data_IF_507471419610
#
_entry.id   IF_507471419610
#
_cell.length_a   1.000
_cell.length_b   1.000
_cell.length_c   1.000
_cell.angle_alpha   90.00
_cell.angle_beta   90.00
_cell.angle_gamma   90.00
#
_symmetry.space_group_name_H-M   'P 1'
#
loop_
_entity.id
_entity.type
_entity.pdbx_description
1 polymer ?
#
# COMPACT_ATOMS: atom_id res chain seq x y z
N UNK A 1 1.70 14.94 -17.89
CA UNK A 1 1.54 15.05 -16.75
C UNK A 1 1.58 13.89 -16.16
N UNK A 2 2.03 13.99 -14.57
CA UNK A 2 1.74 12.86 -14.00
C UNK A 2 0.55 12.10 -13.69
N UNK A 3 0.16 10.77 -14.11
CA UNK A 3 -0.71 9.78 -13.91
C UNK A 3 -1.85 9.87 -12.91
N UNK A 4 -0.98 10.42 -11.63
CA UNK A 4 -1.33 10.51 -10.13
C UNK A 4 -0.38 10.90 -9.28
N UNK A 5 -1.15 11.41 -8.03
CA UNK A 5 -0.87 12.16 -7.27
C UNK A 5 0.05 11.70 -6.02
N UNK A 6 -0.25 10.48 -5.63
CA UNK A 6 0.41 9.47 -4.82
C UNK A 6 0.15 8.10 -5.05
N UNK A 7 0.73 6.92 -4.06
CA UNK A 7 0.40 5.75 -3.85
C UNK A 7 -0.91 6.05 -2.51
N UNK A 8 -2.15 6.17 -2.32
CA UNK A 8 -2.92 5.81 -1.48
C UNK A 8 -3.36 4.35 -0.40
N UNK A 9 -3.01 3.98 -1.36
CA UNK A 9 -2.79 2.41 -0.51
C UNK A 9 -1.77 1.57 -0.72
N UNK A 10 -1.69 0.54 0.07
CA UNK A 10 -1.23 -0.82 -0.37
C UNK A 10 -2.17 -1.92 0.40
N UNK A 11 -2.92 -2.78 -0.51
CA UNK A 11 -3.52 -3.58 -0.24
C UNK A 11 -2.39 -5.43 0.22
N UNK A 12 -2.92 -5.44 1.41
CA UNK A 12 -2.35 -7.19 2.21
C UNK A 12 -3.67 -7.84 2.38
N UNK A 13 -3.46 -8.78 1.31
CA UNK A 13 -4.62 -10.14 1.77
C UNK A 13 -4.38 -10.80 2.63
N UNK A 14 -5.31 -10.66 3.46
CA UNK A 14 -4.62 -11.80 5.21
C UNK A 14 -5.77 -12.96 5.07
N UNK A 15 -5.28 -14.46 5.93
CA UNK A 15 -6.56 -15.31 6.40
C UNK A 15 -7.07 -14.57 7.50
N UNK A 16 -6.35 -13.91 8.73
CA UNK A 16 -7.20 -13.08 9.34
C UNK A 16 -6.44 -11.80 10.01
N UNK A 17 -6.92 -10.78 9.94
CA UNK A 17 -6.30 -9.31 10.48
C UNK A 17 -5.71 -8.93 11.74
N UNK A 18 -6.62 -9.68 12.56
CA UNK A 18 -6.27 -9.39 14.30
C UNK A 18 -4.66 -9.63 14.90
N UNK A 19 -3.63 -10.44 13.72
CA UNK A 19 -2.46 -10.62 14.47
C UNK A 19 -1.88 -9.29 13.69
N UNK A 20 -1.81 -9.39 12.54
CA UNK A 20 -1.23 -8.25 11.85
C UNK A 20 -1.70 -6.97 12.36
N UNK A 21 -3.15 -6.61 12.80
CA UNK A 21 -3.49 -5.46 13.11
C UNK A 21 -2.50 -4.80 14.46
N UNK A 22 -2.26 -6.04 15.11
CA UNK A 22 -2.56 -6.25 17.21
C UNK A 22 -1.16 -5.62 16.60
N UNK A 23 -0.12 -6.40 16.06
CA UNK A 23 1.29 -6.00 15.65
C UNK A 23 1.31 -4.35 15.46
N UNK A 24 1.00 -4.11 14.24
CA UNK A 24 1.31 -2.34 13.46
C UNK A 24 0.53 -1.42 14.56
N UNK A 25 -0.69 -1.50 15.17
CA UNK A 25 -1.92 -0.18 15.64
C UNK A 25 -1.23 -0.33 16.74
N UNK A 26 -1.32 -1.95 18.03
CA UNK A 26 -1.14 -1.92 18.77
C UNK A 26 0.88 -1.98 19.60
N UNK A 27 1.44 -2.93 19.07
CA UNK A 27 3.26 -2.70 19.24
C UNK A 27 3.78 -1.51 18.68
N UNK A 28 3.67 -1.77 17.48
CA UNK A 28 4.46 -0.45 16.64
C UNK A 28 3.52 0.89 16.99
N UNK A 29 2.34 1.07 17.19
CA UNK A 29 1.83 2.27 17.56
C UNK A 29 1.34 2.83 16.49
N UNK A 30 1.25 2.40 15.51
CA UNK A 30 1.15 3.13 13.99
C UNK A 30 -0.77 3.57 14.03
N UNK A 31 -0.81 4.70 13.70
CA UNK A 31 -1.80 5.58 13.34
C UNK A 31 -3.03 4.64 12.74
N UNK A 32 -3.95 4.07 13.14
CA UNK A 32 -5.48 3.53 12.39
C UNK A 32 -6.27 5.02 11.48
N UNK A 33 -5.75 4.95 10.35
CA UNK A 33 -6.45 5.34 9.13
C UNK A 33 -8.17 5.04 8.84
N UNK A 34 -8.44 3.97 9.57
CA UNK A 34 -9.22 3.18 8.99
C UNK A 34 -9.83 2.37 10.46
N UNK A 35 -10.57 2.66 11.46
CA UNK A 35 -10.87 1.42 12.42
C UNK A 35 -11.38 0.38 12.10
N UNK A 36 -10.69 -0.88 12.41
CA UNK A 36 -10.55 -2.58 12.27
C UNK A 36 -12.30 -2.52 12.25
N UNK A 37 -12.71 -3.40 11.31
CA UNK A 37 -14.71 -3.64 11.01
C UNK A 37 -14.35 -5.12 11.06
N UNK A 38 -15.34 -5.70 11.67
CA UNK A 38 -15.79 -6.85 10.81
C UNK A 38 -17.07 -7.22 10.14
N UNK A 39 -17.34 -8.04 9.24
CA UNK A 39 -18.38 -8.30 8.65
C UNK A 39 -18.77 -9.13 8.16
N UNK A 40 -19.64 -9.88 7.55
CA UNK A 40 -20.40 -11.02 6.90
C UNK A 40 -19.56 -11.46 5.76
N UNK A 41 -18.95 -10.25 5.21
CA UNK A 41 -18.15 -10.83 3.89
C UNK A 41 -16.33 -10.47 4.16
N UNK A 42 -15.92 -10.10 5.40
CA UNK A 42 -15.10 -9.57 4.97
C UNK A 42 -14.30 -9.19 6.82
N UNK A 43 -13.06 -8.92 7.30
CA UNK A 43 -12.49 -8.02 8.41
C UNK A 43 -11.58 -7.41 7.43
N UNK A 44 -11.46 -5.83 8.08
CA UNK A 44 -10.87 -5.41 6.99
C UNK A 44 -10.29 -4.13 8.23
N UNK A 45 -9.22 -3.43 7.68
CA UNK A 45 -8.96 -1.96 8.47
C UNK A 45 -7.23 -1.57 8.14
N UNK A 46 -7.39 -0.02 8.22
CA UNK A 46 -6.40 0.80 7.36
C UNK A 46 -5.68 1.27 8.42
N UNK A 47 -3.93 1.17 7.97
CA UNK A 47 -2.87 1.87 9.21
C UNK A 47 -1.92 2.30 8.65
N UNK A 48 -2.27 3.66 8.96
CA UNK A 48 -1.00 4.25 8.49
C UNK A 48 0.42 4.39 8.32
N UNK A 49 1.19 4.17 7.35
CA UNK A 49 2.38 4.13 7.65
C UNK A 49 3.54 4.87 6.89
N UNK A 50 3.03 6.09 7.48
CA UNK A 50 3.91 7.81 6.75
C UNK A 50 3.31 8.48 5.62
N UNK A 51 3.68 7.65 4.48
CA UNK A 51 3.56 8.29 3.32
C UNK A 51 2.04 7.68 2.27
N UNK A 52 1.78 6.24 3.11
CA UNK A 52 0.74 4.93 2.51
C UNK A 52 -0.12 4.84 3.81
N UNK A 53 -1.27 4.29 3.25
CA UNK A 53 -1.57 3.14 4.23
C UNK A 53 -1.78 1.98 3.76
N UNK A 54 -1.66 0.83 4.81
CA UNK A 54 -1.95 -0.32 4.61
C UNK A 54 -3.15 -0.58 4.72
N UNK A 55 -3.83 -1.16 3.47
CA UNK A 55 -5.22 -1.73 3.84
C UNK A 55 -5.06 -3.26 4.15
N UNK A 56 -5.40 -3.74 5.27
CA UNK A 56 -5.46 -4.60 5.75
C UNK A 56 -7.10 -5.11 5.14
N UNK A 57 -6.81 -6.76 4.63
CA UNK A 57 -7.99 -7.66 4.09
C UNK A 57 -8.26 -9.14 4.73
N UNK A 58 -9.26 -9.19 4.93
CA UNK A 58 -9.11 -10.89 5.42
C UNK A 58 -10.51 -11.31 4.38
N UNK A 59 -10.68 -11.69 3.70
CA UNK A 59 -12.26 -12.30 2.88
C UNK A 59 -12.57 -12.97 4.22
N UNK A 60 -13.89 -13.28 4.14
CA UNK A 60 -14.62 -14.81 4.31
C UNK A 60 -14.17 -15.80 3.54
N UNK A 61 -13.92 -15.80 2.09
CA UNK A 61 -13.75 -16.72 1.22
C UNK A 61 -12.73 -16.06 -0.31
N UNK A 62 -11.54 -16.74 -0.19
CA UNK A 62 -10.30 -16.16 -1.29
C UNK A 62 -10.72 -16.93 -2.25
N UNK A 63 -11.52 -17.63 -2.58
CA UNK A 63 -12.11 -17.96 -3.91
C UNK A 63 -12.21 -16.90 -5.60
N UNK A 64 -11.85 -15.66 -4.78
CA UNK A 64 -11.48 -14.77 -6.03
C UNK A 64 -9.74 -14.97 -6.16
N UNK A 65 -9.03 -15.54 -5.54
CA UNK A 65 -7.21 -15.78 -5.66
C UNK A 65 -7.33 -16.89 -6.45
N UNK A 66 -6.04 -16.93 -7.19
CA UNK A 66 -5.51 -18.13 -7.97
C UNK A 66 -4.27 -19.37 -6.69
N UNK A 67 -4.92 -20.27 -6.79
CA UNK A 67 -4.03 -21.02 -5.83
C UNK A 67 -3.00 -20.74 -5.50
N UNK A 68 -1.76 -20.18 -6.48
CA UNK A 68 -0.72 -19.83 -6.06
C UNK A 68 0.06 -18.64 -5.41
N UNK A 69 -1.37 -17.77 -5.16
CA UNK A 69 -1.19 -16.34 -4.28
C UNK A 69 -2.59 -16.67 -3.62
N UNK A 70 -2.86 -17.64 -2.95
CA UNK A 70 -3.21 -17.51 -1.81
C UNK A 70 -2.71 -16.72 -0.51
N UNK A 71 -3.51 -15.98 0.27
CA UNK A 71 -3.11 -15.58 1.44
C UNK A 71 -2.20 -15.98 2.43
N UNK A 72 -1.18 -15.48 3.15
CA UNK A 72 -1.41 -13.81 3.05
C UNK A 72 -0.04 -13.44 2.43
N UNK A 73 -0.17 -12.25 1.73
CA UNK A 73 0.09 -11.53 1.06
C UNK A 73 0.10 -10.27 0.26
N UNK A 74 0.82 -8.99 -0.11
CA UNK A 74 0.44 -7.93 -0.46
C UNK A 74 0.37 -8.24 -2.10
N UNK A 75 -1.11 -7.48 -2.11
CA UNK A 75 -1.69 -7.98 -3.59
C UNK A 75 -1.89 -6.67 -4.17
N UNK A 76 -2.13 -6.00 -3.70
CA UNK A 76 -2.47 -4.69 -4.72
C UNK A 76 -1.75 -3.15 -3.92
N UNK A 77 -1.54 -2.12 -5.22
CA UNK A 77 -1.30 -1.13 -5.09
C UNK A 77 -2.55 -0.06 -5.31
N UNK A 78 -3.12 0.62 -5.02
CA UNK A 78 -4.03 1.70 -5.32
C UNK A 78 -3.29 3.37 -5.49
N UNK A 79 -3.31 3.53 -6.69
CA UNK A 79 -2.99 5.23 -6.96
C UNK A 79 -4.02 6.13 -6.90
N UNK A 80 -3.79 7.15 -6.22
CA UNK A 80 -4.70 7.97 -6.02
C UNK A 80 -4.74 9.05 -7.58
N UNK A 81 -5.51 9.12 -8.01
CA UNK A 81 -5.72 10.27 -9.35
C UNK A 81 -6.05 11.21 -9.03
N UNK A 82 -5.44 12.27 -9.82
CA UNK A 82 -6.17 13.81 -9.57
C UNK A 82 -7.66 13.97 -10.30
N UNK A 83 -7.27 13.44 -11.42
CA UNK A 83 -8.59 13.31 -12.34
C UNK A 83 -8.72 11.92 -12.87
N UNK A 84 -9.85 11.39 -12.87
CA UNK A 84 -9.80 9.91 -13.29
C UNK A 84 -9.52 9.63 -14.84
N UNK A 85 -10.61 10.53 -15.96
CA UNK A 85 -10.97 10.60 -16.81
C UNK A 85 -9.49 10.78 -17.33
N UNK A 86 -8.90 12.03 -17.03
CA UNK A 86 -7.63 12.36 -17.47
C UNK A 86 -6.04 11.24 -17.77
N UNK A 87 -5.97 10.62 -15.89
CA UNK A 87 -5.28 9.67 -15.83
C UNK A 87 -5.46 8.93 -16.95
N UNK A 88 -6.34 8.37 -17.13
CA UNK A 88 -6.68 6.97 -17.59
C UNK A 88 -6.16 7.34 -19.65
N UNK A 89 -6.24 8.76 -19.74
CA UNK A 89 -6.11 9.15 -21.42
C UNK A 89 -4.61 9.49 -20.96
N UNK A 90 -3.79 10.28 -19.74
CA UNK A 90 -2.64 9.98 -20.17
C UNK A 90 -1.98 8.53 -19.91
N UNK A 91 -2.28 7.78 -19.08
CA UNK A 91 -2.14 5.99 -18.92
C UNK A 91 -1.92 5.52 -20.92
N UNK A 92 -3.45 5.71 -21.17
CA UNK A 92 -3.65 5.27 -22.74
C UNK A 92 -2.28 5.84 -23.63
N UNK A 93 -2.35 7.29 -23.83
CA UNK A 93 -1.25 7.83 -24.37
C UNK A 93 0.60 7.14 -24.22
N UNK A 94 0.84 6.55 -23.43
CA UNK A 94 1.53 6.06 -22.89
C UNK A 94 1.45 4.44 -23.23
N UNK A 95 0.72 3.79 -23.85
CA UNK A 95 0.60 2.35 -23.85
C UNK A 95 0.22 1.87 -22.93
N UNK A 96 -0.39 2.22 -21.58
CA UNK A 96 -1.27 1.27 -20.49
C UNK A 96 -2.23 1.60 -20.79
N UNK A 97 -2.87 -0.01 -20.75
CA UNK A 97 -4.28 -0.05 -21.05
C UNK A 97 -4.90 -0.44 -20.05
N UNK A 98 -6.42 -0.04 -19.75
CA UNK A 98 -6.72 0.35 -17.80
C UNK A 98 -8.13 -0.17 -18.48
N UNK A 99 -8.62 -0.91 -17.17
CA UNK A 99 -10.25 -1.37 -17.42
C UNK A 99 -11.07 -0.06 -17.21
N UNK A 100 -12.13 -0.20 -17.68
CA UNK A 100 -13.38 0.70 -17.65
C UNK A 100 -13.48 1.22 -15.86
N UNK A 101 -13.66 2.39 -15.70
CA UNK A 101 -13.83 3.01 -14.30
C UNK A 101 -15.02 2.43 -13.78
N UNK A 102 -14.92 1.42 -12.75
CA UNK A 102 -16.10 1.02 -11.50
C UNK A 102 -16.50 2.04 -10.38
N UNK A 103 -17.39 2.47 -10.28
CA UNK A 103 -17.97 2.88 -9.36
C UNK A 103 -18.27 1.79 -8.35
N UNK A 104 -17.40 2.19 -6.96
CA UNK A 104 -18.26 1.12 -5.47
C UNK A 104 -19.18 2.21 -5.20
N UNK A 105 -20.06 1.61 -4.25
CA UNK A 105 -20.91 2.43 -3.76
C UNK A 105 -22.13 2.02 -2.24
N UNK A 106 -22.15 2.62 -1.64
CA UNK A 106 -22.77 2.26 -0.11
C UNK A 106 -23.85 2.88 0.29
N UNK A 107 -24.98 2.28 0.96
CA UNK A 107 -26.13 3.15 1.31
C UNK A 107 -25.53 3.68 2.69
N UNK A 108 -26.03 5.20 2.90
CA UNK A 108 -25.66 5.86 4.04
C UNK A 108 -26.20 5.68 4.69
N UNK A 109 -26.25 6.50 5.94
CA UNK A 109 -27.44 6.61 6.99
C UNK A 109 -28.73 7.06 6.47
N UNK A 110 -28.81 7.32 5.89
CA UNK A 110 -30.27 8.03 5.15
C UNK A 110 -30.88 6.21 4.23
N UNK A 111 -29.89 6.07 4.08
CA UNK A 111 -30.47 4.83 2.95
C UNK A 111 -30.19 4.71 1.54
N UNK A 112 -29.52 6.26 0.91
CA UNK A 112 -29.32 7.03 0.05
C UNK A 112 -28.02 6.17 -0.58
N UNK A 113 -27.58 5.80 -1.87
CA UNK A 113 -26.70 5.53 -2.91
C UNK A 113 -25.83 6.02 -2.93
N UNK A 114 -24.64 6.17 -2.12
CA UNK A 114 -23.66 7.10 -2.85
C UNK A 114 -22.54 6.22 -3.19
N UNK A 115 -21.81 7.00 -3.76
CA UNK A 115 -20.74 6.56 -4.58
C UNK A 115 -19.56 7.02 -3.68
N UNK A 116 -18.55 5.75 -3.40
CA UNK A 116 -17.56 6.38 -2.29
C UNK A 116 -15.91 6.72 -3.11
N UNK A 117 -15.98 5.96 -4.30
CA UNK A 117 -15.12 5.30 -4.67
C UNK A 117 -15.23 5.35 -6.01
N UNK A 118 -14.04 5.33 -7.30
CA UNK A 118 -14.25 4.47 -8.74
C UNK A 118 -12.68 4.74 -8.72
N UNK A 119 -12.45 3.03 -8.97
CA UNK A 119 -11.40 1.85 -9.70
C UNK A 119 -11.34 2.22 -11.22
N UNK A 120 -10.16 1.90 -11.35
CA UNK A 120 -9.48 1.26 -12.94
C UNK A 120 -8.70 0.64 -12.44
N UNK A 121 -8.83 -0.39 -12.93
CA UNK A 121 -7.25 -1.50 -13.09
C UNK A 121 -6.56 -1.15 -14.30
N UNK A 122 -4.84 -1.13 -13.75
CA UNK A 122 -3.89 -0.88 -15.02
C UNK A 122 -3.67 -1.90 -15.62
N UNK A 123 -4.30 -2.66 -16.49
CA UNK A 123 -4.29 -3.89 -17.43
C UNK A 123 -2.82 -4.55 -17.00
N UNK A 124 -1.95 -3.56 -17.90
CA UNK A 124 -0.41 -4.39 -18.30
C UNK A 124 0.38 -4.02 -16.83
N UNK A 125 0.19 -3.64 -15.72
CA UNK A 125 0.80 -3.78 -14.34
C UNK A 125 0.09 -4.45 -13.53
N UNK A 126 -0.70 -5.62 -13.91
CA UNK A 126 -1.35 -5.94 -12.95
C UNK A 126 -1.57 -7.42 -13.13
N UNK A 127 -1.70 -8.50 -12.64
CA UNK A 127 -1.76 -9.67 -12.77
C UNK A 127 -2.79 -10.41 -11.42
N UNK A 128 -3.05 -11.57 -11.76
CA UNK A 128 -4.33 -12.10 -10.56
C UNK A 128 -3.68 -12.11 -9.25
N UNK A 129 -2.42 -11.92 -9.06
CA UNK A 129 -1.57 -12.00 -7.80
C UNK A 129 -1.42 -10.44 -7.01
N UNK A 130 -1.20 -9.53 -8.44
CA UNK A 130 -0.84 -8.23 -8.21
C UNK A 130 -1.83 -6.93 -8.63
N UNK A 131 -2.87 -6.71 -8.46
CA UNK A 131 -3.41 -5.60 -8.73
C UNK A 131 -3.13 -3.86 -8.63
N UNK A 132 -2.84 -3.61 -9.59
CA UNK A 132 -2.16 -1.88 -9.38
C UNK A 132 -3.50 -1.53 -10.34
N UNK A 133 -4.00 -0.34 -9.33
CA UNK A 133 -5.44 0.33 -9.87
C UNK A 133 -5.38 1.68 -9.33
N UNK A 134 -6.63 2.33 -10.27
CA UNK A 134 -6.38 3.98 -9.14
C UNK A 134 -7.26 3.92 -8.68
N UNK A 135 -7.62 4.83 -7.54
CA UNK A 135 -8.91 4.57 -6.73
C UNK A 135 -9.16 6.27 -6.67
N UNK A 136 -10.30 6.38 -6.98
CA UNK A 136 -10.67 7.97 -7.40
C UNK A 136 -11.30 8.19 -6.47
N UNK A 137 -11.18 8.77 -5.00
CA UNK A 137 -12.19 9.57 -3.87
C UNK A 137 -13.22 10.29 -4.68
N UNK A 138 -14.28 9.86 -3.89
CA UNK A 138 -15.39 10.86 -4.16
C UNK A 138 -16.15 11.54 -3.14
N UNK A 139 -15.89 12.98 -2.97
CA UNK A 139 -15.63 14.14 -2.42
C UNK A 139 -16.92 13.97 -1.41
N UNK A 140 -18.02 13.83 -1.70
CA UNK A 140 -19.58 13.26 -1.20
C UNK A 140 -19.25 12.08 -0.26
N UNK A 141 -18.64 10.82 -0.86
CA UNK A 141 -18.94 9.55 -0.57
C UNK A 141 -18.13 9.73 1.13
N UNK A 142 -19.06 8.84 1.57
CA UNK A 142 -18.65 8.22 2.83
C UNK A 142 -18.58 6.54 2.74
N UNK A 143 -16.99 6.04 3.17
CA UNK A 143 -17.43 4.87 3.49
C UNK A 143 -18.25 4.33 4.80
N UNK A 144 -19.71 3.89 4.80
CA UNK A 144 -19.93 3.83 5.86
C UNK A 144 -19.08 2.41 7.06
N UNK A 145 -19.07 2.62 7.91
CA UNK A 145 -19.76 3.55 8.89
C UNK A 145 -19.41 4.86 9.48
N UNK A 146 -18.33 5.22 8.32
CA UNK A 146 -17.45 6.51 8.88
C UNK A 146 -17.82 7.77 8.32
N UNK A 147 -18.83 8.58 8.88
CA UNK A 147 -19.53 9.41 8.64
C UNK A 147 -18.90 10.46 7.91
N UNK A 148 -17.75 10.41 7.74
CA UNK A 148 -16.18 11.65 7.41
C UNK A 148 -16.10 11.94 5.74
N UNK A 149 -16.95 12.98 5.31
CA UNK A 149 -16.95 13.63 3.86
C UNK A 149 -15.26 14.07 3.35
N UNK A 150 -14.27 13.02 3.70
CA UNK A 150 -13.23 13.78 2.94
C UNK A 150 -12.64 13.19 2.22
N UNK A 151 -12.01 14.47 0.78
CA UNK A 151 -11.72 14.25 0.24
C UNK A 151 -9.95 12.95 -0.22
N UNK A 152 -9.32 12.69 -1.01
CA UNK A 152 -8.53 12.46 -1.21
C UNK A 152 -7.23 13.02 -0.48
N UNK A 153 -7.17 14.61 -0.83
CA UNK A 153 -6.40 15.61 -0.14
C UNK A 153 -6.52 15.64 1.41
N UNK A 154 -7.31 15.91 1.69
CA UNK A 154 -8.20 15.76 2.71
C UNK A 154 -7.15 14.71 3.94
N UNK A 155 -7.61 13.49 3.42
CA UNK A 155 -7.68 12.59 4.11
C UNK A 155 -6.18 12.19 4.42
N UNK A 156 -5.34 12.04 2.82
CA UNK A 156 -3.92 12.19 3.78
C UNK A 156 -3.24 13.37 4.80
N UNK A 157 -3.55 15.07 4.27
CA UNK A 157 -3.46 15.88 5.47
C UNK A 157 -3.57 15.21 7.38
N UNK A 158 -5.38 15.04 6.97
CA UNK A 158 -5.37 14.34 8.42
C UNK A 158 -4.43 13.25 8.91
N UNK A 159 -4.35 12.31 8.02
CA UNK A 159 -3.31 11.85 8.36
C UNK A 159 -1.92 11.48 9.01
N UNK A 160 -1.38 12.35 8.39
CA UNK A 160 -0.09 12.66 7.54
C UNK A 160 0.11 13.80 9.09
N UNK A 161 -0.75 14.51 10.06
CA UNK A 161 -0.67 15.29 11.00
C UNK A 161 -0.88 14.13 12.12
N UNK A 162 -1.77 13.25 12.10
CA UNK A 162 -1.96 11.96 13.47
C UNK A 162 -0.60 11.38 13.33
N UNK A 163 0.17 10.75 12.08
CA UNK A 163 1.00 10.15 12.01
C UNK A 163 2.70 10.92 12.19
N UNK A 164 2.83 12.14 12.08
CA UNK A 164 3.34 12.95 12.86
C UNK A 164 3.30 13.19 14.14
N UNK A 165 2.21 13.10 14.74
CA UNK A 165 2.41 13.24 16.24
C UNK A 165 2.79 12.04 16.35
N UNK A 166 2.48 10.94 16.42
CA UNK A 166 3.33 9.74 17.03
C UNK A 166 4.64 9.40 16.84
N UNK A 167 5.31 10.31 16.11
CA UNK A 167 6.69 10.20 15.35
C UNK A 167 7.18 8.38 14.53
N UNK A 168 6.20 8.12 14.42
CA UNK A 168 6.08 6.52 13.52
C UNK A 168 6.31 5.63 14.57
N UNK A 169 5.57 5.71 15.85
CA UNK A 169 5.78 5.31 16.76
C UNK A 169 7.25 4.26 17.22
N UNK A 170 7.64 3.35 18.05
CA UNK A 170 8.72 3.16 18.74
C UNK A 170 9.66 2.87 18.04
N UNK A 171 9.71 2.57 16.43
CA UNK A 171 10.28 2.01 16.01
C UNK A 171 11.13 3.57 15.05
N UNK A 172 10.34 4.70 14.75
CA UNK A 172 10.92 6.14 14.51
C UNK A 172 10.12 5.64 12.81
N UNK A 173 9.85 4.90 12.49
CA UNK A 173 8.41 5.01 10.50
C UNK A 173 8.85 6.20 10.34
N UNK A 174 9.42 6.35 8.91
CA UNK A 174 9.19 7.86 8.41
C UNK A 174 7.98 7.40 7.15
N UNK A 175 7.99 5.96 6.91
CA UNK A 175 7.34 5.84 5.25
C UNK A 175 7.64 4.40 4.55
N UNK A 176 6.89 4.01 3.58
CA UNK A 176 7.71 2.92 2.91
C UNK A 176 8.37 3.88 1.64
N UNK A 177 9.56 2.85 1.59
CA UNK A 177 10.43 3.57 0.13
C UNK A 177 10.66 2.88 -0.41
N UNK A 178 10.52 1.08 -0.53
CA UNK A 178 10.76 0.26 -1.52
C UNK A 178 9.85 -0.30 -1.91
N UNK A 179 8.96 -1.23 -2.76
CA UNK A 179 7.98 -1.92 -2.63
C UNK A 179 8.93 -3.20 -3.82
N UNK A 180 9.36 -4.31 -3.02
CA UNK A 180 10.19 -5.70 -4.28
C UNK A 180 8.64 -6.13 -4.86
N UNK A 181 9.22 -6.42 -6.17
CA UNK A 181 8.47 -7.13 -7.34
C UNK A 181 8.94 -7.99 -7.87
N UNK A 182 8.50 -9.44 -7.60
CA UNK A 182 9.28 -10.30 -8.31
C UNK A 182 8.02 -10.43 -9.91
N UNK A 183 9.03 -10.47 -10.90
CA UNK A 183 8.30 -10.22 -12.40
C UNK A 183 8.49 -11.91 -13.08
N UNK A 184 8.08 -11.92 -13.81
CA UNK A 184 8.26 -13.03 -15.12
C UNK A 184 9.65 -12.29 -16.48
N UNK A 185 9.00 -11.28 -16.71
CA UNK A 185 10.08 -10.56 -17.40
C UNK A 185 10.36 -9.14 -16.83
N UNK A 186 11.80 -9.25 -16.55
CA UNK A 186 12.22 -7.79 -15.92
C UNK A 186 12.30 -6.44 -16.77
N UNK A 187 12.48 -7.17 -18.24
CA UNK A 187 12.61 -5.90 -19.11
C UNK A 187 11.38 -5.14 -19.69
N UNK A 188 10.52 -5.88 -19.63
CA UNK A 188 8.99 -5.69 -19.78
C UNK A 188 8.37 -5.10 -19.00
N UNK A 189 8.41 -5.14 -17.74
CA UNK A 189 7.65 -4.83 -16.38
C UNK A 189 8.67 -3.58 -16.01
N UNK A 190 9.84 -3.44 -16.67
CA UNK A 190 10.26 -2.11 -16.25
C UNK A 190 10.39 -1.19 -17.44
N UNK A 191 9.96 -1.36 -18.65
CA UNK A 191 9.54 -0.53 -19.29
C UNK A 191 7.88 -0.56 -18.97
N UNK A 192 7.18 -0.92 -18.53
CA UNK A 192 5.77 -0.63 -18.20
C UNK A 192 5.81 -0.15 -16.89
N UNK A 193 6.63 0.12 -16.07
CA UNK A 193 6.58 0.43 -14.64
C UNK A 193 7.04 1.88 -15.00
N UNK A 194 7.92 2.47 -15.84
CA UNK A 194 8.88 3.51 -16.47
C UNK A 194 7.02 4.26 -17.33
N UNK A 195 6.61 4.21 -17.87
CA UNK A 195 5.95 4.67 -18.63
C UNK A 195 4.67 5.34 -17.71
N UNK A 196 4.28 3.84 -16.48
CA UNK A 196 3.65 4.64 -15.58
C UNK A 196 4.23 6.02 -14.85
N UNK A 197 5.56 5.63 -14.27
CA UNK A 197 6.08 6.72 -13.33
C UNK A 197 6.91 7.85 -14.06
N UNK A 198 6.61 8.04 -15.63
CA UNK A 198 7.51 8.57 -16.54
C UNK A 198 9.39 8.93 -15.87
N UNK A 199 9.64 8.19 -15.32
CA UNK A 199 10.63 7.77 -14.60
C UNK A 199 11.96 7.75 -15.35
N UNK A 200 13.41 8.59 -15.65
CA UNK A 200 14.17 8.63 -16.51
C UNK A 200 15.19 7.26 -16.21
N UNK A 201 15.65 7.13 -17.28
CA UNK A 201 16.93 6.08 -16.09
C UNK A 201 17.49 5.91 -15.28
N UNK A 202 17.55 4.78 -14.65
CA UNK A 202 17.57 4.59 -13.02
C UNK A 202 16.76 4.18 -12.52
N UNK A 203 16.30 4.49 -10.85
CA UNK A 203 15.53 3.66 -9.96
C UNK A 203 14.19 3.93 -10.48
N UNK A 204 13.17 2.77 -10.58
CA UNK A 204 11.92 3.65 -11.11
C UNK A 204 11.40 3.82 -9.32
N UNK A 205 11.31 5.56 -9.72
CA UNK A 205 10.18 5.84 -8.56
C UNK A 205 9.24 6.34 -9.02
N UNK A 206 8.36 5.45 -7.79
CA UNK A 206 6.46 5.32 -8.03
C UNK A 206 6.10 6.64 -7.35
N UNK A 207 6.72 7.30 -6.49
CA UNK A 207 7.14 8.40 -5.85
C UNK A 207 8.07 9.02 -5.01
N UNK A 208 8.07 10.50 -5.11
CA UNK A 208 10.16 10.57 -4.87
C UNK A 208 10.27 10.19 -3.68
N UNK A 209 9.56 9.58 -2.60
CA UNK A 209 10.28 8.71 -1.72
C UNK A 209 9.78 7.04 -1.61
N UNK A 210 9.32 6.88 -2.64
CA UNK A 210 8.43 4.92 -2.86
C UNK A 210 9.76 4.73 -4.22
N UNK A 211 10.37 3.74 -4.18
CA UNK A 211 10.77 3.09 -5.34
C UNK A 211 10.36 1.37 -5.54
N UNK A 212 10.33 1.03 -7.07
CA UNK A 212 10.15 0.09 -7.53
C UNK A 212 11.23 -0.77 -7.52
N UNK A 213 11.13 -2.37 -6.91
CA UNK A 213 12.64 -2.69 -7.21
C UNK A 213 11.93 -3.96 -7.86
N UNK A 214 12.74 -4.19 -8.94
CA UNK A 214 11.91 -5.47 -9.70
C UNK A 214 13.23 -6.64 -9.83
N UNK A 215 12.54 -7.77 -9.69
CA UNK A 215 13.41 -9.04 -9.44
C UNK A 215 12.89 -10.04 -10.56
N UNK A 216 13.43 -10.78 -10.94
CA UNK A 216 13.00 -12.37 -11.57
C UNK A 216 12.44 -13.33 -10.72
N UNK A 217 10.88 -13.02 -11.40
CA UNK A 217 9.87 -14.38 -10.36
C UNK A 217 10.03 -15.68 -10.49
N UNK A 218 9.60 -16.47 -9.84
CA UNK A 218 9.38 -17.41 -9.73
C UNK A 218 7.81 -18.01 -10.97
N UNK A 219 6.91 -17.44 -10.71
CA UNK A 219 5.43 -17.37 -11.22
C UNK A 219 5.34 -16.53 -12.67
N UNK A 220 4.60 -17.57 -13.23
CA UNK A 220 4.28 -16.59 -14.75
C UNK A 220 3.98 -15.21 -14.61
N UNK A 221 3.83 -14.76 -13.56
CA UNK A 221 2.54 -13.60 -13.11
C UNK A 221 3.71 -12.57 -12.13
N UNK A 222 3.26 -11.30 -12.24
CA UNK A 222 3.81 -10.07 -10.96
C UNK A 222 3.24 -10.22 -9.63
N UNK A 223 4.33 -10.65 -8.48
CA UNK A 223 3.62 -10.87 -7.04
C UNK A 223 4.76 -9.40 -6.74
N UNK A 224 3.93 -9.03 -5.44
CA UNK A 224 4.77 -7.89 -4.42
C UNK A 224 5.22 -8.81 -3.39
N UNK A 225 6.78 -9.19 -3.46
CA UNK A 225 6.84 -9.86 -2.96
C UNK A 225 7.88 -9.50 -0.91
N UNK A 226 7.93 -8.08 -0.87
CA UNK A 226 8.53 -7.23 -0.15
C UNK A 226 8.13 -6.16 0.38
N UNK A 227 7.81 -5.38 1.30
CA UNK A 227 7.47 -3.85 1.61
C UNK A 227 8.56 -3.38 2.74
N UNK A 228 9.58 -2.58 1.68
CA UNK A 228 10.85 -1.95 2.57
C UNK A 228 10.43 -0.53 3.37
N UNK A 229 10.46 -0.64 4.58
CA UNK A 229 10.06 0.74 5.81
C UNK A 229 11.48 1.74 5.57
N UNK A 230 11.20 3.30 5.58
CA UNK A 230 12.10 3.87 6.25
C UNK A 230 11.84 4.06 7.97
N UNK A 231 13.35 3.78 8.67
CA UNK A 231 12.96 4.58 10.06
C UNK A 231 14.04 5.30 9.95
N UNK A 232 13.78 6.29 11.26
CA UNK A 232 15.10 7.42 11.70
C UNK A 232 16.60 7.14 12.04
N UNK A 233 16.30 5.81 13.02
CA UNK A 233 17.43 4.93 13.54
C UNK A 233 17.37 3.62 13.53
N UNK A 234 18.27 3.36 12.11
CA UNK A 234 18.33 1.28 12.30
C UNK A 234 18.76 0.90 14.01
N UNK A 235 19.76 1.60 14.35
CA UNK A 235 20.03 1.06 15.71
C UNK A 235 18.37 0.84 16.42
N UNK A 236 17.94 1.73 16.98
CA UNK A 236 16.76 2.21 17.82
C UNK A 236 15.75 1.18 17.22
N UNK A 237 15.37 0.95 16.12
CA UNK A 237 14.50 0.29 15.43
C UNK A 237 15.37 -1.47 15.64
N UNK A 238 16.48 -1.96 15.88
CA UNK A 238 16.61 -3.14 16.18
C UNK A 238 16.93 -3.37 17.17
N UNK A 239 16.70 -2.67 18.22
CA UNK A 239 17.07 -2.44 19.84
C UNK A 239 15.44 -2.96 20.09
N UNK A 240 14.54 -2.31 19.38
CA UNK A 240 13.20 -2.77 20.04
C UNK A 240 12.77 -3.65 19.20
N UNK A 241 13.14 -4.01 18.32
CA UNK A 241 12.55 -5.14 17.40
C UNK A 241 12.99 -6.44 18.27
N UNK A 242 14.74 -6.36 18.54
CA UNK A 242 15.04 -7.35 19.08
C UNK A 242 14.73 -7.65 20.61
N UNK A 243 14.03 -6.53 21.63
CA UNK A 243 13.74 -7.13 22.78
C UNK A 243 12.58 -7.48 23.00
N UNK A 244 11.87 -7.63 21.80
CA UNK A 244 10.38 -8.09 22.06
C UNK A 244 10.28 -9.55 20.80
N UNK A 245 11.46 -9.83 20.44
CA UNK A 245 11.75 -10.96 19.69
C UNK A 245 10.92 -10.96 18.39
N UNK A 246 10.99 -9.67 17.00
CA UNK A 246 10.57 -9.15 16.33
C UNK A 246 11.60 -8.97 15.11
N UNK A 247 13.05 -9.77 15.82
CA UNK A 247 13.63 -9.41 14.64
C UNK A 247 14.44 -10.53 13.92
N UNK A 248 13.89 -11.28 12.62
CA UNK A 248 14.30 -12.27 12.03
C UNK A 248 15.65 -12.14 11.62
N UNK A 249 16.16 -11.01 11.07
CA UNK A 249 17.33 -11.18 10.75
C UNK A 249 18.02 -9.24 10.60
N UNK A 250 19.24 -9.60 10.75
CA UNK A 250 19.32 -8.11 10.90
C UNK A 250 21.02 -7.87 10.51
N UNK A 251 21.49 -7.08 9.44
CA UNK A 251 22.56 -6.46 8.87
C UNK A 251 22.82 -4.97 9.11
N UNK A 252 24.24 -4.33 8.67
CA UNK A 252 24.07 -3.23 9.09
C UNK A 252 23.22 -2.14 8.51
N UNK A 253 22.74 -2.54 7.19
CA UNK A 253 22.09 -1.60 6.08
C UNK A 253 20.57 -1.96 6.27
N UNK A 254 20.31 -3.15 7.33
CA UNK A 254 18.66 -3.44 6.89
C UNK A 254 18.69 -4.30 7.75
N UNK A 255 17.15 -4.10 8.29
CA UNK A 255 16.43 -5.08 9.42
C UNK A 255 15.35 -6.20 8.87
N UNK A 256 15.02 -7.50 9.01
CA UNK A 256 13.86 -8.24 8.81
C UNK A 256 13.12 -8.41 9.54
N UNK A 257 11.89 -8.03 9.96
CA UNK A 257 11.08 -8.19 10.49
C UNK A 257 10.30 -10.05 10.62
N UNK A 258 10.59 -10.66 11.93
CA UNK A 258 10.41 -12.12 12.27
C UNK A 258 9.30 -12.50 11.59
N UNK A 259 9.61 -13.53 10.68
CA UNK A 259 8.39 -14.30 10.12
C UNK A 259 7.27 -14.64 10.91
N UNK A 260 7.45 -15.19 12.23
CA UNK A 260 6.42 -15.99 13.21
C UNK A 260 5.66 -14.43 13.22
N UNK A 261 5.66 -13.19 13.26
CA UNK A 261 4.92 -11.86 13.74
C UNK A 261 4.15 -11.89 12.52
N UNK A 262 4.56 -12.35 11.25
CA UNK A 262 3.54 -11.69 10.03
C UNK A 262 3.77 -12.85 9.00
N UNK A 263 3.06 -14.03 9.25
CA UNK A 263 3.90 -15.09 8.42
C UNK A 263 3.30 -15.06 6.57
N UNK A 264 4.36 -15.27 6.16
CA UNK A 264 4.17 -14.81 4.57
C UNK A 264 4.07 -14.03 4.03
N UNK A 265 4.51 -12.66 4.93
CA UNK A 265 5.07 -11.30 4.26
C UNK A 265 6.56 -11.31 4.81
N UNK A 266 7.29 -10.29 3.91
CA UNK A 266 8.43 -9.82 4.33
C UNK A 266 8.40 -8.31 4.06
N UNK A 267 8.75 -7.73 5.07
CA UNK A 267 8.97 -6.50 5.96
C UNK A 267 9.82 -6.39 6.33
N UNK A 268 10.36 -5.17 5.40
CA UNK A 268 12.08 -4.89 6.07
C UNK A 268 11.96 -3.46 6.03
N UNK A 269 13.04 -3.26 7.00
CA UNK A 269 13.34 -1.52 7.40
C UNK A 269 14.96 -1.04 7.36
N UNK A 270 14.97 -0.04 7.06
CA UNK A 270 16.40 0.37 6.28
C UNK A 270 16.53 1.88 6.91
N UNK A 271 16.97 2.28 6.83
CA UNK A 271 17.83 3.47 7.67
C UNK A 271 17.34 4.68 6.86
N UNK A 272 16.32 5.82 7.15
CA UNK A 272 15.85 6.69 5.79
C UNK A 272 17.17 8.03 5.72
N UNK A 273 16.85 8.20 4.60
CA UNK A 273 17.71 9.48 4.16
C UNK A 273 17.43 10.80 4.90
N UNK A 274 18.63 10.93 5.47
CA UNK A 274 18.72 12.77 6.50
C UNK A 274 17.77 13.37 5.51
N UNK A 275 16.44 14.15 6.32
CA UNK A 275 15.76 14.79 5.87
C UNK A 275 14.04 14.20 5.35
N UNK A 276 14.14 12.91 5.18
CA UNK A 276 13.21 12.01 5.01
C UNK A 276 12.24 12.07 5.92
N UNK A 277 10.84 12.33 5.22
CA UNK A 277 9.86 12.84 6.49
C UNK A 277 9.48 13.87 7.56
N UNK A 278 10.54 15.06 6.53
CA UNK A 278 10.07 16.61 7.07
C UNK A 278 9.58 17.66 5.51
N UNK A 279 8.47 16.52 5.31
CA UNK A 279 8.25 17.54 4.12
C UNK A 279 6.90 18.59 5.44
N UNK A 280 7.03 19.84 5.07
CA UNK A 280 6.07 20.42 4.91
C UNK A 280 4.73 20.84 4.60
#
# INVERSE_FOLDING_TARGET
MAAYRALDHVVIRLRAVDPLWSLLAGELGLPVSWPLQHSAFASFGWINVGNTNLELWAARDDADMPPEAQPPRVQGLALDPADLEASIAELAARGIACKPPRAYRTQDASGASVTNFTNAVLLDLSSDACCVFFCAWDAAGTIYPWPEKLDALQRRARDAKVFRACRGGPLGLVGLQRIGLAVPDEAEASARWRALTASPRGPIALMPDIAVALAPGRHPFATIESLCFGVRSLPQARAFLAERQLLEASSPDELVLARHACPGLDLRFVEAPRGAGASD
#
